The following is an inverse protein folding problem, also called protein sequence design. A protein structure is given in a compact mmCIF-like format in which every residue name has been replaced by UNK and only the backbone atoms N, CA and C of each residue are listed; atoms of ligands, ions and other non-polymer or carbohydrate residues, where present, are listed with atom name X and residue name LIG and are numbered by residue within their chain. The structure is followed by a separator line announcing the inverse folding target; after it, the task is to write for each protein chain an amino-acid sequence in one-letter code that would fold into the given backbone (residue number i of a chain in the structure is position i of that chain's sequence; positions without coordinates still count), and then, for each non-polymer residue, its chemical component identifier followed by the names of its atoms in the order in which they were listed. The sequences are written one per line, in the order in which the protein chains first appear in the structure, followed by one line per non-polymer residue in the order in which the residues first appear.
data_IF_651920363444
#
_entry.id   IF_651920363444
#
_cell.length_a   1.000
_cell.length_b   1.000
_cell.length_c   1.000
_cell.angle_alpha   90.00
_cell.angle_beta   90.00
_cell.angle_gamma   90.00
#
_symmetry.space_group_name_H-M   'P 1'
#
loop_
_entity.id
_entity.type
_entity.pdbx_description
1 polymer ?
#
# COMPACT_ATOMS: atom_id res chain seq x y z
N UNK A 1 1.97 26.70 -0.95
CA UNK A 1 2.49 25.97 -0.08
C UNK A 1 1.71 24.25 -0.04
N UNK A 2 1.21 24.07 -1.11
CA UNK A 2 1.08 22.68 -1.71
C UNK A 2 1.63 21.91 -1.96
N UNK A 3 2.61 21.58 -1.81
CA UNK A 3 3.76 20.89 -2.08
C UNK A 3 3.27 19.43 -2.51
N UNK A 4 3.29 18.80 -3.65
CA UNK A 4 2.68 17.25 -4.29
C UNK A 4 3.47 16.83 -3.05
N UNK A 5 3.02 16.42 -2.12
CA UNK A 5 2.74 14.71 -1.58
C UNK A 5 1.65 14.60 -1.95
N UNK A 6 1.77 14.19 -2.73
CA UNK A 6 0.57 13.30 -3.39
C UNK A 6 0.44 11.94 -2.52
N UNK A 7 -0.92 11.36 -2.21
CA UNK A 7 -1.51 10.39 -1.92
C UNK A 7 -0.90 9.33 -2.49
N UNK A 8 -0.83 9.54 -3.97
CA UNK A 8 -0.02 8.28 -4.73
C UNK A 8 1.28 7.27 -4.25
N UNK A 9 1.98 8.05 -3.72
CA UNK A 9 3.15 7.21 -2.93
C UNK A 9 2.52 6.43 -2.23
N UNK A 10 1.28 6.66 -1.17
CA UNK A 10 0.84 5.94 -0.02
C UNK A 10 -0.07 4.96 -0.57
N UNK A 11 -0.67 4.92 -1.70
CA UNK A 11 -1.45 3.72 -2.41
C UNK A 11 -0.51 2.62 -2.83
N UNK A 12 0.59 3.16 -3.64
CA UNK A 12 1.90 2.61 -4.42
C UNK A 12 2.28 2.04 -3.06
N UNK A 13 2.35 2.09 -2.22
CA UNK A 13 3.42 1.20 -0.75
C UNK A 13 2.06 0.26 -0.51
N UNK A 14 1.13 1.10 -0.19
CA UNK A 14 0.10 0.06 0.05
C UNK A 14 -0.03 -1.54 -1.00
N UNK A 15 -0.16 -0.97 -1.99
CA UNK A 15 0.05 -2.24 -2.86
C UNK A 15 0.73 -2.86 -3.08
N UNK A 16 2.08 -2.40 -3.17
CA UNK A 16 3.20 -3.13 -2.91
C UNK A 16 3.14 -4.00 -1.15
N UNK A 17 2.68 -3.29 -0.28
CA UNK A 17 2.56 -4.40 0.61
C UNK A 17 1.68 -5.48 0.47
N UNK A 18 0.78 -5.32 0.61
CA UNK A 18 0.25 -6.36 -0.41
C UNK A 18 0.59 -7.42 -1.35
N UNK A 19 1.41 -7.06 -1.90
CA UNK A 19 1.83 -7.60 -2.92
C UNK A 19 3.56 -9.05 -2.57
N UNK A 20 3.52 -7.97 -1.39
CA UNK A 20 4.68 -8.30 -0.13
C UNK A 20 4.72 -9.68 0.14
N UNK A 21 3.11 -9.29 0.84
CA UNK A 21 2.45 -10.80 1.51
C UNK A 21 1.93 -12.13 0.55
N UNK A 22 1.53 -11.42 -0.64
CA UNK A 22 1.58 -12.72 -1.47
C UNK A 22 3.30 -13.31 -2.09
N UNK A 23 3.79 -12.81 -2.10
CA UNK A 23 5.10 -13.16 -2.04
C UNK A 23 5.76 -14.10 -1.09
N UNK A 24 5.67 -13.38 -0.13
CA UNK A 24 6.14 -14.52 1.34
C UNK A 24 5.30 -15.43 1.41
N UNK A 25 4.25 -15.41 1.38
CA UNK A 25 3.08 -16.96 0.85
C UNK A 25 3.70 -17.56 0.18
N UNK A 26 3.47 -17.34 -1.26
CA UNK A 26 4.10 -18.16 -2.34
C UNK A 26 5.53 -18.83 -2.12
N UNK A 27 6.28 -17.84 -1.57
CA UNK A 27 7.52 -18.60 -0.99
C UNK A 27 7.79 -19.68 0.21
N UNK A 28 6.98 -19.12 1.22
CA UNK A 28 6.52 -20.06 2.24
C UNK A 28 6.11 -21.48 1.29
N UNK A 29 5.28 -21.52 0.69
CA UNK A 29 4.90 -22.55 -0.09
C UNK A 29 5.82 -23.38 -0.61
N UNK A 30 6.67 -22.68 -1.79
CA UNK A 30 7.55 -23.25 -2.67
C UNK A 30 8.83 -24.15 -1.28
N UNK A 31 8.90 -23.36 -0.51
CA UNK A 31 9.72 -23.97 0.84
C UNK A 31 9.51 -25.23 1.44
N UNK A 32 8.14 -25.07 1.44
CA UNK A 32 7.49 -26.41 2.48
C UNK A 32 7.49 -27.42 1.20
N UNK A 33 7.18 -27.24 0.03
CA UNK A 33 7.19 -28.26 -1.37
C UNK A 33 9.12 -29.08 -1.07
N UNK A 34 9.76 -28.06 -1.08
CA UNK A 34 11.25 -28.98 -1.05
C UNK A 34 11.45 -29.32 0.19
N UNK A 35 11.02 -28.85 1.26
CA UNK A 35 11.20 -30.03 2.73
C UNK A 35 10.44 -31.28 2.35
N UNK A 36 9.38 -31.19 1.89
CA UNK A 36 8.64 -32.50 1.66
C UNK A 36 9.32 -33.01 0.95
N UNK A 37 9.67 -32.50 -0.37
CA UNK A 37 10.54 -33.75 -1.23
C UNK A 37 11.83 -34.18 -0.61
N UNK A 38 12.52 -33.44 0.04
CA UNK A 38 13.49 -33.75 0.88
C UNK A 38 13.14 -34.97 2.30
N UNK A 39 12.11 -34.85 2.78
CA UNK A 39 11.79 -36.11 3.36
C UNK A 39 11.49 -36.99 2.93
N UNK A 40 11.10 -37.16 1.55
CA UNK A 40 10.26 -38.21 0.63
C UNK A 40 11.58 -39.04 0.55
N UNK A 41 12.94 -38.05 0.21
CA UNK A 41 13.79 -38.78 -0.40
C UNK A 41 14.92 -39.74 0.68
N UNK A 42 14.66 -38.75 2.20
CA UNK A 42 15.07 -39.95 3.31
C UNK A 42 14.46 -40.91 3.69
N UNK A 43 13.04 -41.94 3.17
CA UNK A 43 11.67 -41.98 3.67
C UNK A 43 12.34 -44.09 3.88
N UNK A 44 13.62 -44.14 3.81
CA UNK A 44 14.26 -45.43 3.71
C UNK A 44 14.78 -45.32 5.26
N UNK A 45 15.19 -44.71 5.83
CA UNK A 45 16.42 -44.38 7.51
C UNK A 45 15.56 -44.03 8.50
N UNK A 46 14.19 -43.59 8.98
CA UNK A 46 13.42 -43.87 10.49
C UNK A 46 12.06 -43.34 10.27
N UNK A 47 12.15 -43.11 11.70
CA UNK A 47 11.18 -42.56 12.37
C UNK A 47 9.84 -40.58 11.82
N UNK A 48 10.97 -40.68 10.80
CA UNK A 48 10.43 -39.13 10.87
C UNK A 48 10.00 -39.15 9.36
N UNK A 49 9.59 -39.86 8.97
CA UNK A 49 8.39 -40.08 7.19
C UNK A 49 7.28 -39.92 7.18
N UNK A 50 7.06 -38.73 8.03
CA UNK A 50 5.51 -37.93 7.16
C UNK A 50 5.91 -35.98 7.81
N UNK A 51 6.93 -35.83 8.75
CA UNK A 51 7.05 -34.71 8.96
C UNK A 51 6.99 -33.77 7.84
N UNK A 52 7.93 -33.99 6.64
CA UNK A 52 8.02 -32.64 5.55
C UNK A 52 5.82 -32.81 4.61
N UNK A 53 5.17 -34.11 4.98
CA UNK A 53 4.27 -33.44 4.57
C UNK A 53 3.43 -32.83 5.24
N UNK A 54 3.40 -32.98 6.79
CA UNK A 54 2.73 -32.13 7.34
C UNK A 54 2.70 -31.08 7.60
N UNK A 55 4.19 -30.70 7.83
CA UNK A 55 4.87 -28.82 7.23
C UNK A 55 3.91 -28.74 5.80
N UNK A 56 4.69 -29.40 4.91
CA UNK A 56 3.37 -28.58 3.56
C UNK A 56 2.49 -28.57 3.32
N UNK A 57 1.54 -29.42 4.46
CA UNK A 57 0.27 -29.60 4.49
C UNK A 57 -0.58 -27.74 5.61
N UNK A 58 0.31 -27.98 6.20
CA UNK A 58 -0.03 -26.91 7.52
C UNK A 58 -0.04 -25.24 6.55
N UNK A 59 1.74 -25.47 5.70
CA UNK A 59 1.82 -24.20 5.55
C UNK A 59 0.67 -23.89 4.00
N UNK A 60 0.36 -24.91 3.16
CA UNK A 60 -0.82 -24.77 2.25
C UNK A 60 -2.39 -24.54 2.79
N UNK A 61 -3.02 -25.04 4.05
CA UNK A 61 -4.31 -24.65 4.71
C UNK A 61 -3.74 -22.93 4.82
N UNK A 62 -2.58 -22.62 5.86
CA UNK A 62 -2.45 -21.41 6.41
C UNK A 62 -2.49 -20.47 4.80
N UNK A 63 -1.96 -20.47 3.54
CA UNK A 63 -1.89 -20.29 2.22
C UNK A 63 -3.54 -20.10 2.28
N UNK A 64 -4.22 -21.06 1.87
CA UNK A 64 -5.45 -21.10 1.57
C UNK A 64 -6.58 -20.36 2.34
N UNK A 65 -6.65 -20.11 3.59
CA UNK A 65 -7.45 -19.96 4.48
C UNK A 65 -6.95 -18.87 5.30
N UNK A 66 -5.78 -17.91 5.56
CA UNK A 66 -5.41 -16.80 5.65
C UNK A 66 -5.19 -15.84 4.99
N UNK A 67 -4.48 -16.37 4.17
CA UNK A 67 -4.00 -15.59 3.29
C UNK A 67 -5.13 -14.91 2.08
N UNK A 68 -5.56 -15.99 1.55
CA UNK A 68 -6.65 -15.85 0.21
C UNK A 68 -7.87 -14.94 1.13
N UNK A 69 -8.34 -15.01 2.36
CA UNK A 69 -9.07 -14.16 2.96
C UNK A 69 -8.87 -12.93 3.83
N UNK A 70 -7.67 -12.42 3.43
CA UNK A 70 -7.52 -11.12 3.73
C UNK A 70 -7.45 -10.36 2.49
N UNK A 71 -6.77 -10.58 1.29
CA UNK A 71 -6.83 -10.17 0.56
C UNK A 71 -7.96 -9.35 0.28
N UNK A 72 -9.40 -9.97 0.13
CA UNK A 72 -10.57 -8.89 0.03
C UNK A 72 -10.75 -7.72 1.28
N UNK A 73 -10.54 -8.48 2.38
CA UNK A 73 -11.00 -7.42 3.95
C UNK A 73 -9.61 -5.90 3.39
N UNK A 74 -8.45 -6.30 3.24
CA UNK A 74 -7.24 -5.66 2.93
C UNK A 74 -7.63 -4.36 1.32
N UNK A 75 -8.38 -4.81 0.46
CA UNK A 75 -9.08 -4.03 -0.78
C UNK A 75 -9.70 -3.18 0.05
N UNK A 76 -11.09 -4.01 0.47
CA UNK A 76 -11.84 -2.89 0.69
C UNK A 76 -11.85 -2.17 1.44
N UNK A 77 -11.22 -2.68 3.09
CA UNK A 77 -10.87 -1.74 3.97
C UNK A 77 -9.48 -0.77 4.34
N UNK A 78 -8.52 -0.72 2.89
CA UNK A 78 -7.37 -0.41 2.94
C UNK A 78 -7.19 0.74 1.56
N UNK A 79 -6.91 -0.34 0.56
CA UNK A 79 -6.67 0.34 -0.51
C UNK A 79 -7.47 0.89 -1.52
N UNK A 80 -8.63 0.58 -1.25
CA UNK A 80 -10.01 1.19 -1.81
C UNK A 80 -10.41 2.68 -1.59
N UNK A 81 -10.39 2.78 -0.33
CA UNK A 81 -10.49 4.14 0.60
C UNK A 81 -9.05 5.01 0.52
N UNK A 82 -7.96 4.44 0.50
CA UNK A 82 -6.89 5.21 0.13
C UNK A 82 -7.33 5.73 -1.51
N UNK A 83 -6.88 4.89 -2.60
CA UNK A 83 -7.14 5.33 -3.53
C UNK A 83 -8.42 6.11 -4.31
N UNK A 84 -9.83 6.10 -3.22
CA UNK A 84 -10.77 7.03 -3.37
C UNK A 84 -10.36 8.66 -2.68
N UNK A 85 -9.73 8.33 -2.22
CA UNK A 85 -9.59 9.65 -1.04
C UNK A 85 -8.35 10.64 -2.15
N UNK A 86 -7.49 9.57 -3.11
CA UNK A 86 -6.36 10.27 -4.06
C UNK A 86 -6.93 10.58 -5.33
N UNK A 87 -8.10 10.51 -5.60
CA UNK A 87 -9.00 10.89 -6.92
C UNK A 87 -10.05 12.16 -6.44
N UNK A 88 -10.08 12.42 -5.27
CA UNK A 88 -10.25 13.80 -4.59
C UNK A 88 -9.66 14.96 -5.14
N UNK A 89 -8.14 14.56 -4.61
CA UNK A 89 -7.19 15.70 -5.53
C UNK A 89 -7.24 15.84 -7.11
N UNK A 90 -7.39 14.77 -7.43
CA UNK A 90 -7.49 14.68 -9.46
C UNK A 90 -8.56 15.84 -9.35
N UNK A 91 -9.48 16.13 -9.08
CA UNK A 91 -10.49 16.44 -9.10
C UNK A 91 -10.58 18.04 -8.67
N UNK A 92 -9.87 18.43 -7.39
CA UNK A 92 -9.56 19.35 -6.72
C UNK A 92 -8.36 19.90 -8.03
N UNK A 93 -7.71 19.49 -8.83
CA UNK A 93 -6.50 20.21 -9.21
C UNK A 93 -6.79 20.49 -10.49
N UNK A 94 -8.29 19.56 -11.27
CA UNK A 94 -8.64 20.19 -12.20
C UNK A 94 -9.63 21.33 -12.32
N UNK A 95 -10.20 21.61 -10.60
CA UNK A 95 -10.78 22.50 -10.61
C UNK A 95 -9.77 23.94 -10.11
N UNK A 96 -9.00 24.09 -9.45
CA UNK A 96 -7.88 24.92 -9.22
C UNK A 96 -7.33 25.29 -10.71
N UNK A 97 -7.18 24.55 -11.66
CA UNK A 97 -6.62 24.58 -12.97
C UNK A 97 -7.92 25.54 -13.82
N UNK A 98 -9.31 25.09 -14.10
CA UNK A 98 -10.15 25.55 -14.07
C UNK A 98 -10.66 27.10 -13.64
N UNK A 99 -10.18 27.44 -12.11
CA UNK A 99 -10.26 28.35 -11.74
C UNK A 99 -8.91 29.43 -12.16
N UNK A 100 -7.84 29.02 -12.36
CA UNK A 100 -6.67 29.86 -12.90
C UNK A 100 -7.14 30.47 -14.41
N UNK A 101 -7.52 29.21 -15.01
CA UNK A 101 -8.50 29.57 -16.45
C UNK A 101 -9.35 30.97 -16.48
N UNK A 102 -10.08 30.83 -15.44
CA UNK A 102 -11.02 31.58 -15.43
C UNK A 102 -10.72 33.27 -14.67
N UNK A 103 -9.56 33.00 -14.20
CA UNK A 103 -9.07 34.21 -13.62
C UNK A 103 -8.56 35.26 -14.49
N UNK A 104 -7.23 34.44 -15.86
CA UNK A 104 -7.66 34.71 -16.97
C UNK A 104 -8.52 35.47 -17.85
N UNK A 105 -9.67 34.79 -17.64
CA UNK A 105 -10.75 35.18 -18.67
C UNK A 105 -11.31 36.88 -18.26
N UNK A 106 -11.16 36.79 -16.54
CA UNK A 106 -11.71 37.90 -15.82
C UNK A 106 -10.52 39.08 -15.77
N UNK A 107 -9.49 39.06 -15.90
CA UNK A 107 -8.53 40.25 -15.92
C UNK A 107 -8.70 40.62 -17.60
N UNK A 108 -8.99 39.63 -18.42
CA UNK A 108 -9.02 40.04 -19.76
C UNK A 108 -10.18 41.07 -19.78
N UNK A 109 -11.05 40.56 -19.20
CA UNK A 109 -12.74 41.01 -19.30
C UNK A 109 -12.19 42.76 -18.71
N UNK A 110 -11.50 42.39 -17.82
CA UNK A 110 -11.29 43.55 -16.73
C UNK A 110 -10.49 45.01 -17.67
N UNK A 111 -9.21 44.28 -18.09
CA UNK A 111 -8.11 45.39 -18.95
C UNK A 111 -9.41 45.60 -20.61
N UNK A 112 -10.23 44.78 -21.14
CA UNK A 112 -11.28 45.56 -21.98
C UNK A 112 -12.13 47.08 -21.59
N UNK A 113 -12.52 46.32 -20.60
CA UNK A 113 -13.40 47.83 -19.91
C UNK A 113 -12.63 48.62 -19.78
N UNK A 114 -11.72 48.90 -19.34
CA UNK A 114 -10.28 49.71 -18.84
C UNK A 114 -10.31 50.26 -20.23
N UNK A 115 -9.85 49.75 -21.17
CA UNK A 115 -9.63 50.35 -23.08
C UNK A 115 -10.83 51.03 -23.22
N UNK A 116 -12.09 50.93 -23.31
CA UNK A 116 -13.14 51.21 -23.52
C UNK A 116 -13.81 52.38 -22.88
N UNK A 117 -12.85 52.39 -21.34
CA UNK A 117 -13.02 54.35 -20.84
C UNK A 117 -12.35 54.86 -21.21
N UNK A 118 -10.93 54.47 -21.15
CA UNK A 118 -9.74 55.61 -21.39
C UNK A 118 -9.91 55.86 -23.25
N UNK A 119 -10.53 55.13 -23.90
CA UNK A 119 -10.94 55.50 -25.50
C UNK A 119 -12.31 55.23 -25.67
N UNK A 120 -13.37 55.87 -25.41
CA UNK A 120 -14.89 55.80 -26.23
C UNK A 120 -14.54 55.13 -27.43
N UNK A 121 -15.59 54.44 -27.75
CA UNK A 121 -15.78 53.63 -28.67
C UNK A 121 -17.07 54.29 -29.64
N UNK A 122 -16.96 55.14 -30.89
CA UNK A 122 -18.27 55.46 -31.36
C UNK A 122 -19.47 55.01 -31.20
N UNK A 123 -19.75 53.71 -31.15
CA UNK A 123 -20.51 52.94 -30.77
C UNK A 123 -20.87 52.70 -29.22
N UNK A 124 -21.61 53.47 -28.86
CA UNK A 124 -22.66 53.31 -27.32
C UNK A 124 -22.19 52.45 -26.77
N UNK A 125 -22.78 51.03 -27.34
CA UNK A 125 -23.64 49.50 -26.96
C UNK A 125 -22.28 49.02 -26.70
N UNK A 126 -20.76 49.32 -27.28
CA UNK A 126 -20.10 48.45 -26.35
C UNK A 126 -19.23 48.59 -25.47
N UNK A 127 -19.24 49.51 -24.88
CA UNK A 127 -19.26 49.55 -23.08
C UNK A 127 -20.05 49.22 -22.52
N UNK A 128 -21.31 49.00 -22.44
CA UNK A 128 -22.39 48.24 -21.84
C UNK A 128 -22.19 47.04 -21.73
N UNK A 129 -22.11 46.27 -23.03
CA UNK A 129 -22.03 45.06 -23.87
C UNK A 129 -20.43 44.64 -23.15
N UNK A 130 -19.71 45.04 -22.52
CA UNK A 130 -18.03 44.87 -22.28
C UNK A 130 -18.25 44.74 -20.68
N UNK A 131 -19.18 45.86 -20.20
CA UNK A 131 -19.36 45.88 -18.65
C UNK A 131 -20.03 44.32 -18.27
N UNK A 132 -21.16 43.70 -18.90
CA UNK A 132 -21.78 42.80 -18.91
C UNK A 132 -21.08 41.66 -18.83
N UNK A 133 -20.47 41.45 -19.78
CA UNK A 133 -18.84 40.42 -19.84
C UNK A 133 -18.22 40.31 -18.54
N UNK A 134 -17.45 41.68 -18.32
CA UNK A 134 -16.65 41.58 -17.08
C UNK A 134 -17.77 41.06 -15.99
N UNK A 135 -18.87 41.43 -15.93
CA UNK A 135 -19.84 41.33 -14.49
C UNK A 135 -19.77 39.35 -14.92
N UNK A 136 -20.38 39.61 -15.44
CA UNK A 136 -20.35 37.42 -15.93
C UNK A 136 -18.94 36.66 -15.23
N UNK A 137 -17.85 37.28 -16.16
CA UNK A 137 -16.12 36.65 -16.24
C UNK A 137 -16.47 36.99 -14.55
N UNK A 138 -16.39 37.88 -14.22
CA UNK A 138 -16.06 38.26 -12.29
C UNK A 138 -17.15 36.97 -12.00
N UNK A 139 -18.01 36.95 -11.56
CA UNK A 139 -19.10 36.15 -11.28
C UNK A 139 -18.47 34.37 -11.30
N UNK A 140 -18.00 34.08 -12.00
CA UNK A 140 -17.69 32.86 -12.54
C UNK A 140 -16.23 32.37 -11.79
N UNK A 141 -15.53 33.45 -11.70
CA UNK A 141 -14.49 33.29 -11.08
C UNK A 141 -14.45 33.42 -9.46
N UNK A 142 -15.27 34.57 -9.18
CA UNK A 142 -15.48 34.35 -7.92
C UNK A 142 -15.81 33.51 -7.54
N UNK A 143 -16.70 32.71 -8.09
CA UNK A 143 -17.90 31.30 -7.52
C UNK A 143 -17.00 30.23 -7.05
N UNK A 144 -16.27 30.20 -8.13
CA UNK A 144 -15.11 29.19 -8.32
C UNK A 144 -14.05 28.88 -7.32
N UNK A 145 -13.48 30.69 -7.44
CA UNK A 145 -12.36 30.82 -5.98
C UNK A 145 -13.38 30.71 -4.38
N UNK A 146 -14.50 31.10 -4.43
CA UNK A 146 -14.64 31.07 -3.10
C UNK A 146 -14.80 29.47 -2.58
N UNK A 147 -15.34 28.60 -3.79
CA UNK A 147 -15.70 27.40 -3.45
C UNK A 147 -14.66 26.43 -3.15
N UNK A 148 -13.48 27.07 -3.98
CA UNK A 148 -12.41 26.34 -3.53
C UNK A 148 -11.43 26.88 -1.87
N UNK A 149 -11.40 28.15 -1.94
CA UNK A 149 -11.11 28.37 -0.53
C UNK A 149 -12.53 27.80 0.40
N UNK A 150 -13.41 27.75 0.26
CA UNK A 150 -14.15 27.13 1.37
C UNK A 150 -14.15 25.43 1.45
N UNK A 151 -13.90 24.55 0.08
CA UNK A 151 -13.59 23.30 0.18
C UNK A 151 -12.60 22.56 0.78
N UNK A 152 -11.27 23.70 0.03
CA UNK A 152 -9.63 23.24 0.39
C UNK A 152 -9.28 22.64 2.29
N UNK A 153 -9.22 23.69 2.94
CA UNK A 153 -9.41 23.82 4.31
C UNK A 153 -9.90 22.13 4.69
N UNK A 154 -11.50 22.09 4.55
CA UNK A 154 -12.02 20.98 5.12
C UNK A 154 -11.60 19.57 4.91
N UNK A 155 -11.09 19.47 3.53
CA UNK A 155 -10.34 18.41 2.75
C UNK A 155 -9.29 17.94 3.32
N UNK A 156 -8.21 19.02 3.91
CA UNK A 156 -7.60 18.88 4.97
C UNK A 156 -7.73 18.32 6.42
N UNK A 157 -8.54 18.96 6.52
CA UNK A 157 -9.04 18.49 8.14
C UNK A 157 -8.92 17.25 7.87
N UNK A 158 -10.21 16.93 7.11
CA UNK A 158 -10.84 15.02 7.47
C UNK A 158 -10.02 14.62 6.57
N UNK A 159 -8.65 14.42 6.36
CA UNK A 159 -7.69 13.35 6.17
C UNK A 159 -7.66 12.20 7.19
N UNK A 160 -7.66 13.08 8.46
CA UNK A 160 -6.60 12.02 9.44
C UNK A 160 -8.19 10.99 10.15
N UNK A 161 -8.96 11.55 10.53
CA UNK A 161 -10.32 10.56 10.38
C UNK A 161 -10.95 10.10 9.32
N UNK A 162 -10.48 10.19 8.28
CA UNK A 162 -10.62 9.42 7.02
C UNK A 162 -9.72 8.05 7.01
N UNK A 163 -8.30 8.02 7.13
CA UNK A 163 -7.49 7.48 6.99
C UNK A 163 -7.22 6.57 8.34
N UNK A 164 -7.95 7.30 9.46
CA UNK A 164 -8.14 6.45 10.65
C UNK A 164 -8.62 4.85 10.74
N UNK A 165 -9.82 4.51 10.35
CA UNK A 165 -9.91 3.28 9.84
C UNK A 165 -9.29 2.69 9.22
N UNK A 166 -8.84 2.74 7.82
CA UNK A 166 -8.17 1.94 7.04
C UNK A 166 -6.46 1.48 7.65
N UNK A 167 -6.25 2.68 8.83
CA UNK A 167 -4.49 2.13 9.29
C UNK A 167 -5.02 1.29 10.77
N UNK A 168 -6.07 0.99 11.54
CA UNK A 168 -7.28 0.60 12.53
C UNK A 168 -6.92 -0.56 11.64
N UNK A 169 -7.68 -1.11 10.22
CA UNK A 169 -7.74 -2.13 9.37
C UNK A 169 -6.53 -3.28 9.17
N UNK A 170 -5.61 -2.09 8.61
CA UNK A 170 -4.40 -2.68 8.30
C UNK A 170 -3.65 -3.26 9.58
N UNK A 171 -3.99 -2.80 10.79
CA UNK A 171 -2.76 -3.41 11.90
C UNK A 171 -3.29 -4.54 12.35
N UNK A 172 -4.87 -4.37 12.00
CA UNK A 172 -6.00 -5.72 12.33
C UNK A 172 -5.36 -6.89 11.68
N UNK A 173 -5.46 -6.75 10.56
CA UNK A 173 -4.62 -7.46 9.28
C UNK A 173 -3.45 -8.27 9.34
N UNK A 174 -2.81 -7.34 10.13
CA UNK A 174 -1.21 -7.82 10.40
C UNK A 174 -1.25 -8.94 11.44
N UNK A 175 -1.75 -8.44 12.49
CA UNK A 175 -1.87 -8.93 13.56
C UNK A 175 -2.74 -10.37 13.27
N UNK A 176 -3.77 -10.62 12.53
CA UNK A 176 -4.45 -11.50 12.14
C UNK A 176 -3.48 -12.73 11.13
N UNK A 177 -2.58 -12.21 10.22
CA UNK A 177 -1.79 -12.58 9.66
C UNK A 177 -0.85 -13.52 10.43
N UNK A 178 0.11 -12.60 11.44
CA UNK A 178 0.99 -12.94 11.93
C UNK A 178 0.71 -13.93 13.15
N UNK A 179 -0.07 -14.01 13.62
CA UNK A 179 -1.35 -14.54 14.66
C UNK A 179 -1.48 -15.95 14.50
N UNK A 180 -2.00 -16.26 13.03
CA UNK A 180 -2.69 -17.33 12.59
C UNK A 180 -1.62 -18.44 11.95
N UNK A 181 -0.80 -17.67 11.40
CA UNK A 181 0.61 -18.08 10.92
C UNK A 181 1.70 -18.68 12.22
N UNK A 182 1.71 -18.24 13.04
CA UNK A 182 2.45 -18.41 14.14
C UNK A 182 1.53 -19.60 14.98
N UNK A 183 0.36 -19.89 15.18
CA UNK A 183 -0.16 -20.52 15.44
C UNK A 183 -0.43 -21.93 14.69
N UNK A 184 -0.51 -21.94 13.33
CA UNK A 184 -0.65 -22.91 12.22
C UNK A 184 0.86 -23.72 12.47
N UNK A 185 2.55 -22.85 12.24
CA UNK A 185 3.60 -23.38 12.44
C UNK A 185 3.49 -24.17 13.60
N UNK A 186 2.99 -24.06 14.86
CA UNK A 186 3.43 -24.29 16.23
C UNK A 186 2.46 -25.50 16.18
N UNK A 187 1.46 -25.84 15.59
CA UNK A 187 0.91 -26.91 15.41
C UNK A 187 1.97 -28.38 14.76
N UNK A 188 2.96 -28.04 13.88
CA UNK A 188 4.26 -28.90 13.90
C UNK A 188 4.67 -29.72 14.83
N UNK A 189 5.01 -28.70 15.59
CA UNK A 189 5.69 -28.67 16.85
C UNK A 189 5.42 -30.11 17.76
N UNK A 190 3.88 -30.64 17.60
CA UNK A 190 3.30 -31.76 18.10
C UNK A 190 3.29 -33.58 16.96
N UNK A 191 4.11 -32.71 16.20
CA UNK A 191 4.48 -33.95 15.16
C UNK A 191 6.21 -34.76 15.62
N UNK A 192 6.46 -33.57 16.06
CA UNK A 192 7.91 -33.86 16.09
C UNK A 192 8.20 -34.51 17.35
N UNK A 193 9.12 -35.36 17.70
CA UNK A 193 9.39 -36.78 18.90
C UNK A 193 10.12 -35.56 20.10
N UNK A 194 9.73 -36.22 21.52
CA UNK A 194 10.49 -35.37 22.64
C UNK A 194 11.74 -35.24 22.89
N UNK A 195 12.45 -36.20 22.16
CA UNK A 195 14.10 -35.51 22.37
C UNK A 195 14.19 -34.07 21.50
N UNK A 196 13.44 -34.16 20.29
CA UNK A 196 13.76 -33.21 19.74
C UNK A 196 13.54 -31.53 20.36
N UNK A 197 12.23 -32.11 20.98
CA UNK A 197 11.84 -30.63 21.37
C UNK A 197 12.46 -30.28 22.87
N UNK A 198 13.15 -30.95 23.57
CA UNK A 198 13.67 -30.97 24.67
C UNK A 198 14.97 -30.68 24.13
N UNK A 199 15.18 -31.16 23.21
CA UNK A 199 16.81 -30.30 22.70
C UNK A 199 16.97 -28.92 22.35
N UNK A 200 15.54 -29.07 21.32
CA UNK A 200 15.17 -27.28 21.00
C UNK A 200 15.10 -26.28 22.59
N UNK A 201 14.36 -27.02 23.32
CA UNK A 201 13.93 -25.90 24.86
C UNK A 201 15.13 -25.55 25.32
N UNK A 202 15.90 -26.56 25.27
CA UNK A 202 17.72 -26.28 25.92
C UNK A 202 18.56 -25.52 25.04
N UNK A 203 18.18 -25.30 23.59
CA UNK A 203 19.10 -24.45 23.34
C UNK A 203 19.57 -25.41 22.34
N UNK A 204 19.79 -27.04 22.79
CA UNK A 204 20.85 -27.86 21.79
C UNK A 204 21.29 -27.69 20.54
N UNK A 205 19.94 -27.46 19.63
CA UNK A 205 19.61 -27.83 18.45
C UNK A 205 20.04 -26.42 17.78
N UNK A 206 19.82 -25.41 18.30
CA UNK A 206 20.72 -23.97 17.88
C UNK A 206 21.92 -24.32 17.63
N UNK A 207 22.79 -25.13 18.74
CA UNK A 207 24.21 -25.03 18.50
C UNK A 207 25.02 -26.35 17.65
N UNK A 208 24.29 -27.42 17.47
CA UNK A 208 23.95 -27.96 16.27
C UNK A 208 24.19 -27.46 14.98
N UNK A 209 22.78 -26.52 14.82
CA UNK A 209 22.58 -26.20 13.80
C UNK A 209 23.62 -24.70 12.73
N UNK A 210 24.39 -23.84 13.66
CA UNK A 210 25.33 -23.29 13.77
C UNK A 210 26.64 -24.23 13.47
N UNK A 211 26.57 -24.97 14.11
CA UNK A 211 28.16 -26.06 13.51
C UNK A 211 27.66 -26.89 12.16
N UNK A 212 26.87 -26.93 11.86
CA UNK A 212 26.55 -27.58 10.84
C UNK A 212 26.50 -26.76 9.80
N UNK A 213 26.12 -25.55 9.93
CA UNK A 213 26.44 -23.99 8.63
C UNK A 213 27.68 -23.71 8.87
N UNK A 214 28.88 -23.79 9.84
CA UNK A 214 30.03 -23.48 10.16
C UNK A 214 30.74 -24.92 8.78
N UNK A 215 30.17 -26.53 9.03
CA UNK A 215 30.84 -27.45 8.35
C UNK A 215 29.72 -26.83 6.76
N UNK A 216 29.08 -26.74 6.31
CA UNK A 216 28.69 -26.39 5.03
C UNK A 216 29.83 -25.18 4.24
N UNK A 217 29.72 -24.10 5.38
CA UNK A 217 30.63 -22.67 5.24
C UNK A 217 32.33 -23.38 4.48
N UNK A 218 32.93 -24.47 5.81
CA UNK A 218 33.83 -25.07 5.27
C UNK A 218 34.03 -26.05 4.06
N UNK A 219 32.81 -26.64 3.64
CA UNK A 219 32.80 -27.07 2.01
C UNK A 219 32.87 -26.25 0.60
N UNK A 220 32.47 -25.11 0.97
CA UNK A 220 32.49 -24.13 0.18
C UNK A 220 33.99 -23.95 -0.59
N UNK A 221 34.31 -24.42 -1.97
CA UNK A 221 35.00 -24.20 -2.46
C UNK A 221 36.01 -22.98 -2.36
N UNK A 222 34.90 -21.75 -2.48
CA UNK A 222 36.12 -20.54 -2.60
C UNK A 222 36.44 -20.12 -1.18
N UNK A 223 36.42 -21.05 0.02
CA UNK A 223 37.13 -20.89 1.33
C UNK A 223 38.39 -21.42 0.97
N UNK A 224 38.71 -22.41 -0.03
CA UNK A 224 40.09 -23.73 0.14
C UNK A 224 40.94 -22.50 -0.79
N UNK A 225 40.63 -20.95 -1.13
CA UNK A 225 41.63 -20.53 -1.93
C UNK A 225 42.87 -19.47 -1.45
N UNK A 226 42.72 -19.43 -0.28
CA UNK A 226 44.00 -18.35 0.60
C UNK A 226 45.11 -19.41 1.43
N UNK A 227 45.90 -20.27 0.53
CA UNK A 227 47.26 -20.73 1.39
C UNK A 227 48.49 -19.70 0.34
#
# INVERSE_FOLDING_TARGET
MLKKEDTRPLEKETKGYLDSIRAVTASQSAIAEVISNLYEDNQNNGAYNNLGGYYLQVIQEFDQETVKQLDGPFRETVLDPIGKFCQYFDEIAEAIKKRAHKKVDYEQAKSKVRRLIDKPAKDASKLPRAETELARAKGIFDDLNNQLKAELPQLVDIRVPYFDPSFEALVKIQLKFCSEGYARIAQVQQYLDQTSRDEYANGVLDNKAADLIGQMNRLNICALGFK
#
